data_IF_579869400748
#
_entry.id   IF_579869400748
#
_cell.length_a   1.000
_cell.length_b   1.000
_cell.length_c   1.000
_cell.angle_alpha   90.00
_cell.angle_beta   90.00
_cell.angle_gamma   90.00
#
_symmetry.space_group_name_H-M   'P 1'
#
loop_
_entity.id
_entity.type
_entity.pdbx_description
1 polymer ?
#
# COMPACT_ATOMS: atom_id res chain seq x y z
N UNK A 1 13.04 -8.10 -17.62
CA UNK A 1 11.56 -6.98 -17.80
C UNK A 1 10.73 -7.76 -16.43
N UNK A 2 10.41 -6.75 -15.78
CA UNK A 2 9.61 -6.80 -14.52
C UNK A 2 8.32 -7.46 -15.00
N UNK A 3 7.85 -8.16 -14.05
CA UNK A 3 6.69 -8.76 -14.77
C UNK A 3 5.44 -7.76 -13.66
N UNK A 4 4.05 -7.48 -13.71
CA UNK A 4 3.54 -6.89 -14.00
C UNK A 4 2.03 -7.79 -13.47
N UNK A 5 1.44 -7.15 -12.56
CA UNK A 5 0.02 -7.47 -12.56
C UNK A 5 -0.79 -7.01 -12.85
N UNK A 6 -2.15 -7.24 -13.17
CA UNK A 6 -3.53 -5.94 -13.95
C UNK A 6 -4.28 -5.94 -12.46
N UNK A 7 -4.71 -5.16 -11.98
CA UNK A 7 -5.40 -4.89 -10.56
C UNK A 7 -6.95 -4.46 -11.33
N UNK A 8 -8.01 -4.53 -10.48
CA UNK A 8 -9.35 -4.60 -11.26
C UNK A 8 -9.69 -3.20 -12.08
N UNK A 9 -9.04 -2.11 -11.58
CA UNK A 9 -9.07 -1.04 -12.16
C UNK A 9 -8.18 -0.70 -13.49
N UNK A 10 -7.67 -1.42 -13.77
CA UNK A 10 -6.52 -1.67 -14.96
C UNK A 10 -5.25 -0.88 -14.59
N UNK A 11 -4.55 -0.29 -13.71
CA UNK A 11 -3.40 -0.60 -13.10
C UNK A 11 -2.55 -1.43 -12.86
N UNK A 12 -1.32 -1.19 -13.32
CA UNK A 12 -0.04 -2.04 -12.89
C UNK A 12 0.63 -2.18 -12.20
N UNK A 13 0.68 -3.28 -11.77
CA UNK A 13 1.66 -3.10 -10.38
C UNK A 13 2.42 -3.96 -10.35
N UNK A 14 3.50 -3.70 -10.03
CA UNK A 14 4.95 -4.69 -10.19
C UNK A 14 4.70 -5.86 -8.95
N UNK A 15 5.10 -6.90 -9.89
CA UNK A 15 5.17 -8.29 -8.79
C UNK A 15 5.86 -8.54 -7.43
N UNK A 16 6.76 -7.55 -7.74
CA UNK A 16 7.51 -7.83 -6.36
C UNK A 16 8.17 -5.88 -6.12
N UNK A 17 8.08 -6.03 -4.49
CA UNK A 17 8.29 -4.76 -4.52
C UNK A 17 9.40 -4.53 -3.53
N UNK A 18 10.25 -3.73 -2.13
CA UNK A 18 11.00 -3.28 -1.31
C UNK A 18 9.71 -2.38 -0.24
N UNK A 19 9.28 -3.25 0.78
CA UNK A 19 9.43 -2.79 2.12
C UNK A 19 9.83 -2.04 2.56
N UNK A 20 9.80 -0.51 3.67
CA UNK A 20 10.82 0.28 4.52
C UNK A 20 9.99 -0.25 6.10
N UNK A 21 9.40 -1.03 6.35
CA UNK A 21 9.05 -1.28 7.38
C UNK A 21 10.02 -1.73 8.68
N UNK A 22 10.34 -0.98 10.14
CA UNK A 22 11.21 -1.08 10.96
C UNK A 22 12.57 -0.77 10.10
N UNK A 23 12.63 0.08 9.09
CA UNK A 23 14.46 0.73 8.90
C UNK A 23 14.02 2.32 9.28
N UNK A 24 15.06 2.94 10.00
CA UNK A 24 15.35 4.53 10.14
C UNK A 24 15.07 5.18 8.87
N UNK A 25 14.92 6.44 9.18
CA UNK A 25 15.06 7.39 7.87
C UNK A 25 16.05 7.01 7.21
N UNK A 26 17.04 7.08 7.28
CA UNK A 26 18.52 7.16 6.51
C UNK A 26 18.37 5.25 5.79
N UNK A 27 18.11 5.01 6.59
CA UNK A 27 18.21 3.12 6.38
C UNK A 27 16.82 2.94 5.14
N UNK A 28 15.62 4.07 5.29
CA UNK A 28 14.89 4.06 4.31
C UNK A 28 15.13 4.80 3.06
N UNK A 29 16.16 5.82 2.96
CA UNK A 29 16.05 6.40 2.06
C UNK A 29 17.50 5.73 1.58
N UNK A 30 18.37 4.88 2.07
CA UNK A 30 19.04 3.98 1.36
C UNK A 30 18.98 3.14 0.45
N UNK A 31 18.20 2.07 1.42
CA UNK A 31 17.49 0.80 0.71
C UNK A 31 16.55 1.45 -0.50
N UNK A 32 15.91 2.85 -0.64
CA UNK A 32 14.88 3.58 -1.65
C UNK A 32 16.07 2.83 -2.85
N UNK A 33 16.87 4.19 -2.59
CA UNK A 33 17.68 4.63 -3.67
C UNK A 33 18.83 2.86 -4.33
N UNK A 34 18.93 1.55 -3.43
CA UNK A 34 19.64 0.51 -4.01
C UNK A 34 18.83 -0.12 -4.58
N UNK A 35 17.85 -0.16 -4.50
CA UNK A 35 16.35 -0.75 -4.62
C UNK A 35 16.06 -0.44 -6.55
N UNK A 36 16.00 0.55 -5.97
CA UNK A 36 15.74 1.42 -7.91
C UNK A 36 16.86 0.98 -9.05
N UNK A 37 18.55 1.26 -7.96
CA UNK A 37 19.62 0.80 -9.27
C UNK A 37 19.29 -0.52 -9.43
N UNK A 38 18.90 -1.24 -8.43
CA UNK A 38 19.20 -3.01 -8.64
C UNK A 38 17.46 -3.25 -9.61
N UNK A 39 16.82 -2.06 -10.20
CA UNK A 39 15.64 -2.64 -11.00
C UNK A 39 14.41 -2.63 -10.24
N UNK A 40 14.38 -2.90 -9.07
CA UNK A 40 12.78 -2.17 -8.42
C UNK A 40 12.24 -1.12 -8.77
N UNK A 41 11.06 -1.52 -9.24
CA UNK A 41 10.03 -0.41 -9.60
C UNK A 41 8.68 -0.36 -8.56
N UNK A 42 9.11 -1.26 -7.77
CA UNK A 42 7.46 -1.00 -6.31
C UNK A 42 8.52 -0.49 -4.61
N UNK A 43 8.01 0.72 -4.09
CA UNK A 43 7.87 0.99 -2.88
C UNK A 43 7.02 0.91 -1.85
N UNK A 44 7.21 -0.14 -0.56
CA UNK A 44 5.61 0.08 0.31
C UNK A 44 6.50 0.49 1.45
N UNK A 45 6.17 1.61 1.72
CA UNK A 45 5.79 2.13 3.31
C UNK A 45 4.87 2.75 4.09
N UNK A 46 4.91 3.39 5.40
CA UNK A 46 3.41 3.39 5.87
C UNK A 46 3.42 5.03 6.52
N UNK A 47 2.41 5.74 7.11
CA UNK A 47 2.58 6.45 8.14
C UNK A 47 3.35 6.22 9.38
N UNK A 48 2.78 4.99 9.75
CA UNK A 48 2.92 4.36 11.16
C UNK A 48 4.67 4.52 10.83
N UNK A 49 5.68 4.17 10.36
CA UNK A 49 7.03 4.20 9.75
C UNK A 49 7.49 5.24 10.07
N UNK A 50 6.99 6.50 10.44
CA UNK A 50 7.55 7.47 10.37
C UNK A 50 9.22 8.02 8.97
N UNK A 51 8.99 7.02 8.26
CA UNK A 51 10.09 7.03 6.73
C UNK A 51 9.46 7.42 5.55
N UNK A 52 8.05 7.86 5.64
CA UNK A 52 7.67 8.65 3.82
C UNK A 52 8.20 10.20 3.84
N UNK A 53 9.12 10.39 3.99
CA UNK A 53 10.03 11.73 3.80
C UNK A 53 11.23 11.43 3.57
N UNK A 54 11.71 10.26 3.72
CA UNK A 54 12.95 9.14 3.35
C UNK A 54 12.93 8.52 2.62
N UNK A 55 11.34 8.13 1.85
CA UNK A 55 11.28 7.43 0.72
C UNK A 55 10.98 8.09 -0.02
N UNK A 56 10.51 9.54 0.02
CA UNK A 56 10.44 10.43 -1.28
C UNK A 56 11.73 11.01 -1.61
N UNK A 57 13.25 11.29 -0.43
CA UNK A 57 14.24 11.62 -0.93
C UNK A 57 14.67 10.48 -1.77
N UNK A 58 14.77 9.17 -1.25
CA UNK A 58 15.23 8.15 -2.12
C UNK A 58 14.91 8.36 -3.15
N UNK A 59 13.19 8.13 -3.65
CA UNK A 59 13.06 8.57 -5.07
C UNK A 59 13.96 9.15 -5.27
N UNK A 60 13.88 10.55 -5.24
CA UNK A 60 14.51 11.41 -5.72
C UNK A 60 15.79 11.75 -6.15
N UNK A 61 16.51 11.03 -5.06
CA UNK A 61 17.69 10.72 -5.27
C UNK A 61 18.11 9.53 -6.15
N UNK A 62 17.25 8.81 -6.59
CA UNK A 62 17.68 7.29 -7.69
C UNK A 62 17.76 8.04 -8.98
N UNK A 63 17.20 9.32 -9.52
CA UNK A 63 17.17 9.94 -10.57
C UNK A 63 16.14 8.88 -11.77
N UNK A 64 15.61 7.83 -10.96
CA UNK A 64 14.18 7.19 -11.94
C UNK A 64 13.33 7.87 -11.70
N UNK A 65 12.70 8.07 -12.95
CA UNK A 65 11.29 9.05 -13.24
C UNK A 65 10.29 8.54 -12.50
N UNK A 66 9.36 9.54 -11.97
CA UNK A 66 8.34 9.40 -10.67
C UNK A 66 7.22 8.23 -11.58
N UNK A 67 6.97 8.00 -12.96
CA UNK A 67 5.93 7.46 -13.39
C UNK A 67 6.30 6.07 -13.62
N UNK A 68 7.44 5.66 -13.72
CA UNK A 68 8.24 4.46 -14.01
C UNK A 68 8.15 3.82 -11.97
N UNK A 69 7.59 4.10 -11.25
CA UNK A 69 8.35 3.66 -9.41
C UNK A 69 6.28 3.97 -9.11
N UNK A 70 6.21 2.50 -8.69
CA UNK A 70 4.70 2.42 -8.05
C UNK A 70 5.41 2.72 -6.50
N UNK A 71 4.48 3.50 -5.80
CA UNK A 71 4.28 3.78 -4.88
C UNK A 71 3.19 3.53 -3.80
N UNK A 72 3.11 2.79 -2.96
CA UNK A 72 2.56 2.28 -1.67
C UNK A 72 2.15 3.18 -0.26
N UNK A 73 1.23 3.33 -0.26
CA UNK A 73 1.45 3.97 1.58
C UNK A 73 0.08 3.60 2.36
N UNK A 74 0.24 3.83 3.68
CA UNK A 74 -1.25 3.10 4.27
C UNK A 74 -1.10 4.64 5.56
N UNK A 75 -2.48 4.80 5.49
CA UNK A 75 -3.28 5.48 6.68
C UNK A 75 -2.79 4.59 7.62
N UNK A 76 -2.23 5.58 9.07
CA UNK A 76 -2.99 4.58 10.47
C UNK A 76 -3.76 5.13 11.15
N UNK A 77 -4.33 3.80 11.92
CA UNK A 77 -5.78 4.21 13.00
C UNK A 77 -6.26 5.55 13.18
N UNK A 78 -4.83 5.75 14.17
CA UNK A 78 -5.52 7.48 14.58
C UNK A 78 -5.62 8.60 13.61
N UNK A 79 -5.13 8.19 12.71
CA UNK A 79 -5.28 9.38 11.21
C UNK A 79 -6.81 9.56 10.72
N UNK A 80 -7.41 8.01 10.72
CA UNK A 80 -8.68 7.80 9.31
C UNK A 80 -9.61 9.22 10.33
N UNK A 81 -9.71 9.72 11.47
CA UNK A 81 -10.38 11.05 11.75
C UNK A 81 -10.04 12.32 11.21
N UNK A 82 -8.71 12.35 10.72
CA UNK A 82 -7.54 13.56 10.58
C UNK A 82 -7.73 14.07 9.10
N UNK A 83 -8.30 15.29 9.08
CA UNK A 83 -8.61 16.26 7.25
C UNK A 83 -7.20 16.67 7.19
N UNK A 84 -7.13 15.83 5.50
CA UNK A 84 -5.47 16.20 5.13
C UNK A 84 -4.47 15.07 5.51
N UNK A 85 -4.98 14.03 5.52
CA UNK A 85 -4.08 12.99 5.95
C UNK A 85 -3.48 12.24 4.53
N UNK A 86 -4.28 12.30 3.54
CA UNK A 86 -3.84 11.93 2.21
C UNK A 86 -2.53 13.06 1.62
N UNK A 87 -2.95 13.93 1.93
CA UNK A 87 -1.91 15.29 1.16
C UNK A 87 -0.79 15.49 2.20
N UNK A 88 -0.96 15.18 3.61
CA UNK A 88 0.15 14.66 4.18
C UNK A 88 1.20 14.19 3.60
N UNK A 89 0.73 12.74 3.84
CA UNK A 89 1.36 11.62 3.01
C UNK A 89 1.46 12.36 1.20
N UNK A 90 1.17 13.07 0.44
CA UNK A 90 2.00 13.39 -0.42
C UNK A 90 2.99 14.39 -0.39
N UNK A 91 3.00 15.32 0.84
CA UNK A 91 3.64 16.46 0.93
C UNK A 91 4.68 15.48 1.45
N UNK A 92 5.25 14.06 2.46
CA UNK A 92 5.85 13.81 3.08
C UNK A 92 6.60 13.14 1.92
N UNK A 93 6.15 12.59 0.94
CA UNK A 93 6.43 11.43 -0.07
C UNK A 93 7.50 12.53 -1.01
N UNK A 94 6.40 13.81 -1.34
CA UNK A 94 7.47 14.70 -2.46
C UNK A 94 6.62 14.15 -3.93
N UNK A 95 5.55 13.79 -4.04
CA UNK A 95 4.58 13.43 -5.09
C UNK A 95 3.13 14.49 -4.71
N UNK A 96 2.36 14.20 -6.77
CA UNK A 96 1.62 14.86 -6.83
C UNK A 96 0.45 13.21 -6.70
N UNK A 97 1.06 12.69 -6.80
CA UNK A 97 0.18 11.07 -6.69
C UNK A 97 0.51 9.87 -5.98
N UNK A 98 -0.48 9.04 -5.40
CA UNK A 98 0.27 7.75 -4.71
C UNK A 98 -0.37 6.82 -5.65
N UNK A 99 0.78 5.49 -6.13
CA UNK A 99 -0.21 4.39 -6.79
C UNK A 99 -1.32 3.33 -5.95
N UNK A 100 -1.05 3.07 -4.28
CA UNK A 100 -1.53 2.36 -3.90
C UNK A 100 -1.54 2.99 -2.54
N UNK A 101 -2.92 3.31 -1.94
CA UNK A 101 -2.85 3.91 -0.56
C UNK A 101 -4.12 3.14 0.13
N UNK A 102 -3.55 2.19 1.54
CA UNK A 102 -4.13 1.47 2.41
C UNK A 102 -4.72 1.98 3.34
N UNK A 103 -6.18 1.55 3.61
CA UNK A 103 -6.50 1.26 5.23
C UNK A 103 -5.34 0.30 5.89
N UNK A 104 -4.70 0.77 7.09
CA UNK A 104 -3.28 -0.03 7.38
C UNK A 104 -4.01 -1.40 8.46
N UNK A 105 -4.87 -0.77 9.19
CA UNK A 105 -5.67 -1.66 10.28
C UNK A 105 -7.24 -1.89 10.29
N UNK A 106 -7.63 -2.77 10.54
CA UNK A 106 -9.62 -3.18 10.62
C UNK A 106 -9.65 -2.56 12.21
N UNK A 107 -9.14 -1.28 12.30
CA UNK A 107 -9.29 -0.65 13.96
C UNK A 107 -9.86 0.56 13.36
N UNK A 108 -10.47 1.33 14.96
CA UNK A 108 -11.10 2.85 15.44
C UNK A 108 -12.48 2.58 13.70
N UNK A 109 -12.46 3.75 13.56
CA UNK A 109 -13.28 4.44 12.56
C UNK A 109 -12.42 4.27 11.13
N UNK A 110 -12.58 2.79 10.90
CA UNK A 110 -11.46 2.49 9.51
C UNK A 110 -12.50 2.75 8.31
N UNK A 111 -14.08 2.72 8.76
CA UNK A 111 -14.78 3.52 7.53
C UNK A 111 -14.76 4.76 6.68
N UNK A 112 -14.73 5.64 7.88
CA UNK A 112 -14.10 6.88 7.64
C UNK A 112 -12.64 6.93 7.28
N UNK A 113 -11.98 5.93 7.83
CA UNK A 113 -10.65 6.51 7.13
C UNK A 113 -10.42 5.56 5.67
N UNK A 114 -11.59 4.65 5.34
CA UNK A 114 -12.14 4.19 4.01
C UNK A 114 -13.00 5.42 2.99
N UNK A 115 -13.42 6.37 3.31
CA UNK A 115 -14.36 7.26 2.76
C UNK A 115 -13.47 8.50 1.92
N UNK A 116 -11.99 8.58 2.95
CA UNK A 116 -10.93 9.44 2.55
C UNK A 116 -10.57 9.19 1.28
N UNK A 117 -10.17 7.71 1.45
CA UNK A 117 -9.63 7.01 0.04
C UNK A 117 -10.37 6.95 -0.82
N UNK A 118 -11.52 6.54 -0.97
CA UNK A 118 -12.66 6.45 -2.06
C UNK A 118 -12.29 7.95 -2.24
N UNK A 119 -12.65 9.27 -1.83
CA UNK A 119 -12.51 10.61 -1.85
C UNK A 119 -11.15 10.80 -2.93
N UNK A 120 -10.07 10.91 -1.96
CA UNK A 120 -8.96 10.78 -3.02
C UNK A 120 -8.50 10.11 -4.31
N UNK A 121 -9.11 8.87 -4.20
CA UNK A 121 -9.29 8.08 -5.74
C UNK A 121 -9.82 8.87 -6.88
N UNK A 122 -11.23 9.37 -6.06
CA UNK A 122 -12.18 10.23 -7.53
C UNK A 122 -11.27 11.64 -7.83
N UNK A 123 -10.68 12.11 -6.59
CA UNK A 123 -10.06 13.26 -7.11
C UNK A 123 -8.43 12.70 -7.90
N UNK A 124 -7.75 11.50 -8.15
CA UNK A 124 -7.40 11.28 -9.14
C UNK A 124 -5.98 11.59 -7.79
N UNK A 125 -5.60 11.25 -6.65
CA UNK A 125 -4.60 12.02 -5.49
C UNK A 125 -3.99 10.38 -5.54
N UNK A 126 -4.36 9.33 -5.36
CA UNK A 126 -4.53 8.08 -5.47
C UNK A 126 -5.15 7.07 -6.51
N UNK A 127 -4.16 6.19 -7.36
CA UNK A 127 -4.19 5.69 -8.23
C UNK A 127 -5.10 3.89 -8.07
N UNK A 128 -4.89 3.82 -6.59
CA UNK A 128 -6.22 2.19 -6.35
C UNK A 128 -5.68 2.63 -4.61
N UNK A 129 -6.84 1.55 -4.34
CA UNK A 129 -7.15 1.64 -3.06
C UNK A 129 -6.80 0.32 -2.21
N UNK A 130 -6.35 0.18 -1.48
CA UNK A 130 -6.54 -1.09 -0.62
C UNK A 130 -6.74 -0.82 0.72
N UNK A 131 -6.44 -2.50 1.44
CA UNK A 131 -7.04 -2.33 2.92
C UNK A 131 -5.95 -3.12 3.53
N UNK A 132 -5.50 -3.18 4.77
CA UNK A 132 -4.65 -4.16 5.10
C UNK A 132 -4.72 -5.04 6.65
N UNK A 133 -4.58 -6.32 6.59
CA UNK A 133 -5.05 -7.04 7.56
C UNK A 133 -6.44 -7.38 7.51
N UNK A 134 -7.42 -7.19 7.06
CA UNK A 134 -8.76 -7.01 7.26
C UNK A 134 -9.51 -9.13 7.22
N UNK A 135 -10.16 -9.40 7.67
CA UNK A 135 -10.81 -10.29 8.06
C UNK A 135 -12.13 -10.77 8.80
N UNK A 136 -12.79 -11.55 8.47
CA UNK A 136 -14.24 -12.08 8.87
C UNK A 136 -15.34 -11.02 8.56
N UNK A 137 -16.06 -10.02 9.93
CA UNK A 137 -17.05 -9.43 10.19
C UNK A 137 -16.17 -7.88 9.32
N UNK A 138 -15.23 -7.72 9.80
CA UNK A 138 -14.97 -6.59 9.87
C UNK A 138 -14.84 -6.32 8.18
N UNK A 139 -14.09 -7.16 7.42
CA UNK A 139 -14.06 -7.10 5.82
C UNK A 139 -15.36 -7.27 5.65
N UNK A 140 -16.46 -7.87 5.68
CA UNK A 140 -17.86 -8.23 5.64
C UNK A 140 -18.18 -6.79 5.34
N UNK A 141 -18.19 -6.04 6.65
CA UNK A 141 -18.71 -4.53 6.61
C UNK A 141 -17.96 -3.92 5.46
N UNK A 142 -17.02 -3.96 5.40
CA UNK A 142 -16.23 -3.05 4.45
C UNK A 142 -16.87 -3.10 3.26
N UNK A 143 -16.86 -4.61 2.73
CA UNK A 143 -17.23 -4.65 0.94
C UNK A 143 -18.88 -4.55 1.34
N UNK A 144 -19.50 -4.63 2.59
CA UNK A 144 -20.99 -4.18 2.16
C UNK A 144 -20.99 -2.73 1.98
N UNK A 145 -20.46 -1.63 2.82
CA UNK A 145 -20.23 -0.59 2.97
C UNK A 145 -19.93 0.50 1.78
N UNK A 146 -18.80 -0.15 1.22
CA UNK A 146 -17.79 -0.07 0.46
C UNK A 146 -18.79 0.81 -0.95
N UNK A 147 -18.21 2.24 -1.76
CA UNK A 147 -18.66 2.22 -2.63
C UNK A 147 -17.38 1.92 -3.70
N UNK A 148 -16.26 1.98 -3.94
CA UNK A 148 -15.63 1.30 -4.21
C UNK A 148 -14.61 0.29 -3.27
N UNK A 149 -14.84 -0.80 -3.97
CA UNK A 149 -14.35 -2.08 -3.78
C UNK A 149 -12.43 -2.38 -4.00
N UNK A 150 -11.84 -2.24 -2.32
CA UNK A 150 -10.51 -2.64 -2.84
C UNK A 150 -9.77 -3.42 -3.77
N UNK A 151 -9.04 -2.32 -4.52
CA UNK A 151 -8.36 -3.15 -5.62
C UNK A 151 -6.97 -4.54 -4.89
N UNK A 152 -6.28 -3.95 -4.09
CA UNK A 152 -5.54 -4.82 -3.21
C UNK A 152 -5.70 -5.00 -1.66
N UNK A 153 -5.78 -6.46 -1.24
CA UNK A 153 -5.14 -6.40 0.00
C UNK A 153 -3.75 -7.02 0.24
N UNK A 154 -3.42 -6.19 1.53
CA UNK A 154 -1.88 -6.89 2.24
C UNK A 154 -2.10 -7.33 3.28
N UNK A 155 -1.82 -8.60 3.28
CA UNK A 155 -1.85 -9.72 4.60
C UNK A 155 -0.80 -10.55 4.42
N UNK A 156 -0.51 -11.33 5.34
CA UNK A 156 0.49 -12.01 5.61
C UNK A 156 0.03 -13.20 4.55
N UNK A 157 0.75 -13.61 4.18
CA UNK A 157 1.25 -14.96 3.00
C UNK A 157 2.65 -15.24 2.49
N UNK A 158 2.62 -16.52 2.62
CA UNK A 158 4.06 -17.34 2.75
C UNK A 158 3.76 -18.91 2.22
N UNK A 159 4.59 -19.75 1.83
CA UNK A 159 4.01 -20.93 1.64
C UNK A 159 3.88 -21.75 2.87
N UNK A 160 3.98 -21.28 4.01
CA UNK A 160 3.31 -21.99 5.61
C UNK A 160 2.31 -21.58 5.94
N UNK A 161 1.89 -19.99 5.10
CA UNK A 161 0.34 -19.59 5.80
C UNK A 161 -0.47 -18.54 4.36
N UNK A 162 -1.53 -18.83 3.89
CA UNK A 162 -2.44 -18.89 3.37
C UNK A 162 -3.68 -18.58 3.64
N UNK A 163 -4.30 -17.03 4.33
CA UNK A 163 -5.89 -17.48 4.72
C UNK A 163 -6.84 -17.29 2.95
N UNK A 164 -7.05 -18.62 2.88
CA UNK A 164 -8.22 -18.70 1.83
C UNK A 164 -9.29 -18.23 2.53
N UNK A 165 -10.19 -17.89 3.54
CA UNK A 165 -10.98 -17.37 4.01
C UNK A 165 -11.35 -16.18 3.26
N UNK A 166 -10.44 -15.29 3.74
CA UNK A 166 -10.06 -13.71 3.05
C UNK A 166 -10.32 -13.50 1.92
N UNK A 167 -8.92 -14.50 1.28
CA UNK A 167 -9.30 -14.77 -0.40
C UNK A 167 -10.29 -14.66 -0.98
N UNK A 168 -11.11 -15.82 -0.63
CA UNK A 168 -12.51 -16.12 -1.37
C UNK A 168 -13.38 -14.86 -1.00
N UNK A 169 -13.61 -14.56 0.06
CA UNK A 169 -14.01 -13.29 0.41
C UNK A 169 -14.33 -12.22 -0.72
N UNK A 170 -12.47 -11.81 -0.99
CA UNK A 170 -12.59 -10.55 -2.00
C UNK A 170 -12.20 -11.00 -3.27
N UNK A 171 -12.44 -12.17 -3.75
CA UNK A 171 -12.56 -13.40 -5.17
C UNK A 171 -13.25 -12.32 -6.55
N UNK A 172 -14.54 -12.00 -5.67
CA UNK A 172 -16.06 -11.26 -6.37
C UNK A 172 -15.04 -9.82 -6.76
N UNK A 173 -14.69 -9.37 -6.59
CA UNK A 173 -14.50 -7.99 -6.64
C UNK A 173 -12.80 -7.35 -6.91
N UNK A 174 -12.40 -8.51 -7.60
CA UNK A 174 -10.90 -8.69 -8.24
C UNK A 174 -9.94 -8.37 -7.53
N UNK A 175 -10.20 -8.24 -6.28
CA UNK A 175 -8.81 -7.64 -5.24
C UNK A 175 -8.07 -8.96 -5.07
N UNK A 176 -6.66 -8.12 -5.11
CA UNK A 176 -5.08 -8.97 -5.38
C UNK A 176 -4.77 -9.32 -4.14
N UNK A 177 -4.27 -10.49 -3.56
CA UNK A 177 -3.41 -10.22 -2.39
C UNK A 177 -1.77 -9.54 -2.95
N UNK A 178 -1.30 -8.80 -1.97
CA UNK A 178 0.17 -8.59 -1.57
C UNK A 178 0.63 -9.06 -0.67
N UNK A 179 1.46 -9.75 -0.55
CA UNK A 179 2.30 -10.35 0.40
C UNK A 179 3.07 -9.31 1.62
N UNK A 180 2.90 -9.16 3.15
CA UNK A 180 3.97 -8.96 3.70
C UNK A 180 4.96 -10.36 4.18
N UNK A 181 5.66 -10.20 4.81
CA UNK A 181 6.58 -11.32 5.20
C UNK A 181 6.70 -12.80 3.88
N UNK A 182 6.63 -12.46 3.02
CA UNK A 182 6.38 -13.77 1.97
C UNK A 182 7.43 -14.55 1.79
N UNK A 183 8.62 -14.74 2.93
CA UNK A 183 9.11 -15.63 2.75
C UNK A 183 9.50 -16.02 4.01
N UNK A 184 8.57 -15.83 5.16
CA UNK A 184 8.14 -16.08 6.22
C UNK A 184 9.34 -15.99 7.87
N UNK A 185 9.40 -14.47 7.34
CA UNK A 185 10.90 -13.96 8.16
C UNK A 185 12.41 -14.27 8.29
N UNK A 186 12.38 -15.80 7.03
CA UNK A 186 13.91 -16.68 7.17
C UNK A 186 13.81 -17.44 8.46
N UNK A 187 12.97 -17.80 9.08
CA UNK A 187 12.97 -18.10 10.23
C UNK A 187 12.38 -20.18 9.97
N UNK A 188 12.46 -20.66 8.65
CA UNK A 188 12.07 -21.59 8.21
C UNK A 188 13.02 -22.18 7.07
#
# INVERSE_FOLDING_TARGET
MMMNFTLSNQVQIPAVGIGTFMMTPDQAEQAVVDALACGYRMIDTAQAYMNERAVGRGVKRSGVAREDIFISTKIWASQYLTEGTVEKSLELLGTDYIDLMFIHQPAGDFMAGYRKLEKAYKEGKIKAIGISNFQGEKLKKLLDECEIKPHVIQMEAHPYYRDEETISALAPCGCRVMAWYPLGHGDH
#
